data_IF_009511375774
#
_entry.id   IF_009511375774
#
_cell.length_a   1.000
_cell.length_b   1.000
_cell.length_c   1.000
_cell.angle_alpha   90.00
_cell.angle_beta   90.00
_cell.angle_gamma   90.00
#
_symmetry.space_group_name_H-M   'P 1'
#
loop_
_entity.id
_entity.type
_entity.pdbx_description
1 polymer ?
#
# COMPACT_ATOMS: atom_id res chain seq x y z
N UNK A 1 -8.83 30.81 7.17
CA UNK A 1 -7.79 29.18 7.14
C UNK A 1 -8.95 27.98 6.00
N UNK A 2 -9.62 29.15 5.92
CA UNK A 2 -10.73 28.09 4.15
C UNK A 2 -10.14 28.32 2.80
N UNK A 3 -9.32 29.19 2.31
CA UNK A 3 -8.44 29.41 1.10
C UNK A 3 -7.94 28.18 0.58
N UNK A 4 -7.17 27.28 1.25
CA UNK A 4 -6.10 26.20 0.98
C UNK A 4 -7.26 25.02 0.59
N UNK A 5 -8.30 24.64 0.84
CA UNK A 5 -9.19 23.71 0.81
C UNK A 5 -10.14 23.86 -0.54
N UNK A 6 -10.55 25.14 -0.62
CA UNK A 6 -11.33 25.44 -1.81
C UNK A 6 -10.57 25.70 -3.39
N UNK A 7 -8.72 26.18 -3.04
CA UNK A 7 -8.56 26.02 -4.19
C UNK A 7 -7.66 24.58 -4.39
N UNK A 8 -7.99 23.52 -3.55
CA UNK A 8 -7.19 22.20 -3.71
C UNK A 8 -8.48 21.38 -4.64
N UNK A 9 -10.06 21.76 -4.21
CA UNK A 9 -10.81 21.55 -4.45
C UNK A 9 -10.80 22.08 -6.34
N UNK A 10 -10.57 23.44 -6.40
CA UNK A 10 -10.82 24.03 -7.61
C UNK A 10 -9.37 23.33 -8.47
N UNK A 11 -8.66 23.23 -8.21
CA UNK A 11 -7.64 22.65 -8.99
C UNK A 11 -7.28 21.35 -9.16
N UNK A 12 -8.24 20.72 -8.32
CA UNK A 12 -8.82 19.05 -8.82
C UNK A 12 -10.13 18.71 -10.10
N UNK A 13 -10.90 19.96 -9.71
CA UNK A 13 -11.86 20.10 -10.78
C UNK A 13 -11.27 20.93 -12.23
N UNK A 14 -10.46 21.34 -12.24
CA UNK A 14 -9.57 21.94 -13.30
C UNK A 14 -8.59 20.74 -13.84
N UNK A 15 -8.75 19.76 -13.27
CA UNK A 15 -8.01 18.75 -14.47
C UNK A 15 -9.02 17.52 -14.94
N UNK A 16 -10.08 17.59 -13.93
CA UNK A 16 -11.24 16.96 -15.13
C UNK A 16 -11.83 17.67 -16.18
N UNK A 17 -11.47 19.02 -16.16
CA UNK A 17 -11.55 19.32 -17.61
C UNK A 17 -11.65 18.72 -19.19
N UNK A 18 -12.01 18.01 -19.61
CA UNK A 18 -12.01 18.14 -21.11
C UNK A 18 -10.81 17.10 -21.70
N UNK A 19 -10.87 15.21 -21.48
CA UNK A 19 -11.03 14.06 -22.24
C UNK A 19 -12.56 14.06 -22.47
N UNK A 20 -13.40 14.83 -23.70
CA UNK A 20 -14.42 14.18 -24.52
C UNK A 20 -13.53 12.84 -25.31
N UNK A 21 -13.71 11.63 -24.59
CA UNK A 21 -13.79 10.30 -25.13
C UNK A 21 -15.02 10.60 -25.10
N UNK A 22 -15.91 10.43 -26.42
CA UNK A 22 -17.06 10.33 -26.85
C UNK A 22 -17.65 8.76 -26.30
N UNK A 23 -18.77 8.85 -25.00
CA UNK A 23 -19.34 7.93 -24.84
C UNK A 23 -19.57 6.58 -26.15
N UNK A 24 -19.85 7.24 -26.93
CA UNK A 24 -19.91 6.68 -28.33
C UNK A 24 -18.48 5.52 -29.00
N UNK A 25 -17.81 5.87 -28.50
CA UNK A 25 -16.29 5.12 -28.85
C UNK A 25 -16.29 3.87 -27.73
N UNK A 26 -16.65 3.64 -26.84
CA UNK A 26 -16.83 2.67 -26.07
C UNK A 26 -17.69 1.90 -26.23
N UNK A 27 -19.29 2.30 -26.43
CA UNK A 27 -20.54 1.78 -27.07
C UNK A 27 -20.11 0.92 -28.33
N UNK A 28 -19.46 1.12 -29.69
CA UNK A 28 -19.24 1.11 -30.86
C UNK A 28 -17.69 -0.16 -30.26
N UNK A 29 -17.57 0.15 -29.21
CA UNK A 29 -16.25 -1.04 -28.66
C UNK A 29 -16.75 -2.05 -28.63
N UNK A 30 -17.43 -2.35 -27.77
CA UNK A 30 -18.32 -3.36 -27.04
C UNK A 30 -18.97 -3.84 -28.18
N UNK A 31 -19.70 -3.38 -28.85
CA UNK A 31 -20.33 -3.66 -29.90
C UNK A 31 -19.44 -4.97 -30.53
N UNK A 32 -18.18 -4.56 -31.12
CA UNK A 32 -17.38 -5.50 -31.97
C UNK A 32 -16.90 -6.22 -31.15
N UNK A 33 -16.97 -6.52 -29.55
CA UNK A 33 -16.15 -7.18 -29.21
C UNK A 33 -16.93 -8.93 -28.64
N UNK A 34 -18.45 -8.56 -29.18
CA UNK A 34 -19.39 -9.30 -28.69
C UNK A 34 -20.03 -10.31 -29.71
N UNK A 35 -19.04 -9.97 -30.90
CA UNK A 35 -19.85 -11.04 -32.13
C UNK A 35 -18.33 -12.29 -32.75
N UNK A 36 -17.54 -12.49 -31.20
CA UNK A 36 -16.81 -13.63 -31.15
C UNK A 36 -16.56 -14.27 -30.14
N UNK A 37 -17.92 -15.03 -29.73
CA UNK A 37 -17.96 -15.69 -29.18
C UNK A 37 -18.27 -17.11 -29.62
N UNK A 38 -17.34 -18.11 -29.87
CA UNK A 38 -17.14 -19.30 -30.17
C UNK A 38 -18.25 -20.29 -29.09
N UNK A 39 -19.47 -21.17 -29.93
CA UNK A 39 -20.61 -21.45 -28.87
C UNK A 39 -19.82 -22.64 -28.47
N UNK A 40 -19.45 -22.52 -27.26
CA UNK A 40 -18.98 -23.91 -26.05
C UNK A 40 -20.32 -24.34 -25.74
N UNK A 41 -20.65 -25.70 -26.28
CA UNK A 41 -21.30 -25.84 -25.83
C UNK A 41 -21.33 -27.18 -24.31
N UNK A 42 -22.41 -26.89 -23.43
CA UNK A 42 -22.02 -27.48 -22.06
C UNK A 42 -22.26 -29.11 -22.56
N UNK A 43 -20.99 -29.90 -22.46
CA UNK A 43 -21.29 -31.44 -22.07
C UNK A 43 -21.18 -31.33 -19.98
N UNK A 44 -22.33 -31.54 -19.70
CA UNK A 44 -22.78 -32.24 -18.62
C UNK A 44 -22.32 -33.98 -18.26
N UNK A 45 -21.52 -34.18 -17.63
CA UNK A 45 -21.64 -35.33 -16.51
C UNK A 45 -20.32 -34.48 -15.54
N UNK A 46 -20.74 -34.42 -14.36
CA UNK A 46 -21.09 -36.05 -13.57
C UNK A 46 -20.14 -36.57 -13.09
N UNK A 47 -20.06 -36.34 -11.25
CA UNK A 47 -18.92 -37.40 -10.62
C UNK A 47 -19.32 -36.53 -9.21
N UNK A 48 -20.14 -36.74 -8.34
CA UNK A 48 -19.89 -36.85 -6.66
C UNK A 48 -18.65 -37.60 -6.26
N UNK A 49 -17.94 -37.02 -5.61
CA UNK A 49 -17.08 -37.83 -4.77
C UNK A 49 -16.60 -37.28 -3.52
N UNK A 50 -17.16 -38.11 -2.49
CA UNK A 50 -17.10 -37.96 -1.42
C UNK A 50 -15.52 -38.17 -0.96
N UNK A 51 -15.54 -37.30 0.43
CA UNK A 51 -14.95 -37.45 1.96
C UNK A 51 -13.15 -37.32 1.54
N UNK A 52 -12.54 -36.58 2.05
CA UNK A 52 -11.78 -37.01 3.50
C UNK A 52 -11.35 -35.69 4.17
N UNK A 53 -12.14 -35.51 5.79
CA UNK A 53 -11.75 -34.66 6.60
C UNK A 53 -10.19 -35.02 7.62
N UNK A 54 -9.06 -34.48 7.21
CA UNK A 54 -8.02 -34.23 8.11
C UNK A 54 -7.92 -33.42 8.76
N UNK A 55 -8.33 -33.33 10.03
CA UNK A 55 -8.05 -33.22 10.98
C UNK A 55 -6.89 -32.58 11.53
N UNK A 56 -6.06 -31.67 11.88
CA UNK A 56 -4.75 -31.59 11.76
C UNK A 56 -4.59 -30.70 13.65
N UNK A 57 -4.64 -31.84 14.70
CA UNK A 57 -3.83 -30.95 15.74
C UNK A 57 -3.10 -30.31 16.06
N UNK A 58 -3.73 -28.63 16.55
CA UNK A 58 -2.75 -27.98 17.24
C UNK A 58 -2.42 -28.31 18.45
N UNK A 59 -0.65 -28.31 18.31
CA UNK A 59 0.06 -28.51 19.30
C UNK A 59 -0.23 -27.18 20.31
N UNK A 60 -0.51 -26.99 21.36
CA UNK A 60 0.20 -25.73 22.51
C UNK A 60 0.97 -26.05 23.02
N UNK A 61 2.31 -25.47 22.84
CA UNK A 61 3.40 -25.33 23.75
C UNK A 61 2.97 -24.32 24.33
N UNK A 62 2.77 -24.04 25.56
CA UNK A 62 3.20 -23.13 26.53
C UNK A 62 3.48 -24.02 27.99
N UNK A 63 5.13 -23.23 28.22
CA UNK A 63 5.40 -23.29 29.52
C UNK A 63 6.69 -22.10 29.32
N UNK A 64 6.66 -20.68 29.79
CA UNK A 64 7.48 -20.77 30.82
C UNK A 64 8.38 -19.61 31.13
N UNK A 65 8.90 -19.16 32.37
CA UNK A 65 8.19 -18.15 33.48
C UNK A 65 9.03 -17.57 33.95
N UNK A 66 8.49 -16.20 34.58
CA UNK A 66 8.49 -15.45 35.35
C UNK A 66 9.86 -14.82 35.70
N UNK A 67 9.98 -13.20 34.97
CA UNK A 67 11.24 -13.14 35.41
C UNK A 67 11.10 -11.54 36.60
N UNK A 68 11.82 -11.77 37.99
CA UNK A 68 11.78 -10.91 38.81
C UNK A 68 12.09 -9.15 38.13
N UNK A 69 11.53 -8.14 38.78
CA UNK A 69 11.77 -6.67 38.60
C UNK A 69 13.20 -6.72 39.32
N UNK A 70 13.92 -5.67 38.58
CA UNK A 70 15.06 -5.18 39.54
C UNK A 70 14.78 -4.26 40.28
N UNK A 71 15.71 -4.23 41.44
CA UNK A 71 15.05 -3.13 42.70
C UNK A 71 15.44 -1.54 42.51
N UNK A 72 14.69 -0.91 42.74
CA UNK A 72 14.24 0.64 42.70
C UNK A 72 15.69 1.09 43.72
N UNK A 73 16.54 1.96 43.57
CA UNK A 73 17.61 2.21 44.33
C UNK A 73 17.28 3.34 44.28
N UNK A 74 16.46 4.18 44.35
CA UNK A 74 16.85 5.88 45.18
C UNK A 74 17.84 5.98 45.89
N UNK A 75 18.78 6.76 45.58
CA UNK A 75 19.50 7.47 46.29
C UNK A 75 19.50 8.83 45.98
N UNK A 76 19.40 9.58 47.23
CA UNK A 76 18.93 10.76 47.41
C UNK A 76 20.76 10.77 48.76
N UNK A 77 21.22 11.82 48.05
CA UNK A 77 22.60 12.21 48.35
C UNK A 77 22.55 13.89 47.85
N UNK A 78 22.53 14.69 49.16
CA UNK A 78 22.95 16.43 48.33
C UNK A 78 23.77 16.55 48.83
N UNK A 79 24.83 17.37 47.84
CA UNK A 79 25.74 17.96 48.15
C UNK A 79 25.82 19.55 46.85
N UNK A 80 25.68 20.52 47.66
CA UNK A 80 26.28 22.21 47.32
C UNK A 80 27.60 22.10 46.27
N UNK A 81 27.42 22.79 45.32
CA UNK A 81 28.72 23.14 44.21
C UNK A 81 28.67 24.21 43.13
N UNK A 82 27.83 25.36 42.90
CA UNK A 82 27.25 26.45 42.47
C UNK A 82 29.04 26.33 41.30
N UNK A 83 28.57 25.89 40.51
CA UNK A 83 29.98 26.37 39.21
C UNK A 83 28.45 27.27 37.77
N UNK A 84 29.33 28.20 37.63
CA UNK A 84 28.35 28.76 36.39
C UNK A 84 28.79 28.15 34.90
N UNK A 85 27.51 27.12 34.85
CA UNK A 85 26.98 26.30 33.58
C UNK A 85 27.44 27.21 32.40
N UNK A 86 28.02 26.82 31.40
CA UNK A 86 28.30 27.36 30.16
C UNK A 86 26.71 27.13 29.59
N UNK A 87 26.37 27.89 29.11
CA UNK A 87 24.56 27.87 28.06
C UNK A 87 24.81 26.90 27.16
N UNK A 88 24.23 25.99 27.40
CA UNK A 88 23.81 25.19 26.24
C UNK A 88 23.67 25.62 25.38
N UNK A 89 24.54 25.40 24.30
CA UNK A 89 24.97 26.01 23.00
C UNK A 89 23.81 24.41 22.44
N UNK A 90 22.97 25.57 22.15
CA UNK A 90 21.87 25.00 21.32
C UNK A 90 22.40 24.39 19.81
N UNK A 91 22.67 23.19 19.69
CA UNK A 91 22.86 22.58 18.84
C UNK A 91 21.63 22.76 17.69
N UNK A 92 21.69 22.92 16.33
CA UNK A 92 20.76 23.47 15.64
C UNK A 92 20.45 21.77 15.25
N UNK A 93 19.01 21.05 15.88
CA UNK A 93 18.64 20.33 15.76
C UNK A 93 18.41 20.11 13.95
N UNK A 94 18.83 19.51 13.29
CA UNK A 94 19.00 19.43 11.90
C UNK A 94 17.57 19.45 11.46
N UNK A 95 16.58 20.19 10.83
CA UNK A 95 15.54 20.48 10.55
C UNK A 95 15.01 19.64 9.53
N UNK A 96 14.80 18.32 10.03
CA UNK A 96 14.17 17.59 8.45
C UNK A 96 13.66 17.84 8.02
N UNK A 97 13.82 18.57 6.75
CA UNK A 97 12.65 18.98 5.88
C UNK A 97 11.65 17.62 5.46
N UNK A 98 11.01 18.11 6.09
CA UNK A 98 9.40 16.96 6.23
C UNK A 98 9.25 17.11 4.71
N UNK A 99 9.23 16.69 4.18
CA UNK A 99 9.10 16.32 2.61
C UNK A 99 7.26 16.07 2.72
N UNK A 100 6.39 17.13 2.69
CA UNK A 100 5.40 16.86 2.76
C UNK A 100 4.64 16.24 1.49
N UNK A 101 4.32 15.06 0.95
CA UNK A 101 3.88 14.14 0.04
C UNK A 101 2.35 14.35 0.16
N UNK A 102 2.42 14.82 -1.03
CA UNK A 102 1.24 15.69 -1.63
C UNK A 102 -0.04 13.62 -2.96
N UNK A 103 -1.31 13.78 -2.06
CA UNK A 103 -1.75 12.97 -2.92
C UNK A 103 -1.70 12.80 -4.29
N UNK A 104 -1.34 13.33 -5.10
CA UNK A 104 -0.79 13.57 -6.95
C UNK A 104 0.65 12.95 -6.82
N UNK A 105 1.20 13.37 -5.76
CA UNK A 105 3.08 12.29 -6.02
C UNK A 105 2.52 11.09 -5.69
N UNK A 106 1.79 10.95 -4.40
CA UNK A 106 1.36 9.61 -4.07
C UNK A 106 1.10 8.42 -5.14
N UNK A 107 0.42 9.20 -6.05
CA UNK A 107 -0.38 8.60 -7.24
C UNK A 107 1.13 8.01 -7.91
N UNK A 108 1.72 9.14 -8.31
CA UNK A 108 2.31 8.84 -9.37
C UNK A 108 3.64 7.54 -8.58
N UNK A 109 3.96 7.64 -7.42
CA UNK A 109 4.67 6.51 -7.09
C UNK A 109 4.12 5.49 -6.81
N UNK A 110 3.15 4.92 -6.45
CA UNK A 110 2.03 3.71 -6.85
C UNK A 110 2.02 3.38 -8.29
N UNK A 111 1.79 4.20 -9.12
CA UNK A 111 1.67 3.69 -10.98
C UNK A 111 3.21 3.29 -10.87
N UNK A 112 4.11 3.91 -10.69
CA UNK A 112 5.36 3.70 -10.60
C UNK A 112 5.74 2.35 -9.72
N UNK A 113 5.33 2.27 -8.86
CA UNK A 113 5.44 0.51 -8.64
C UNK A 113 4.44 -0.53 -9.33
N UNK A 114 3.38 -0.15 -9.90
CA UNK A 114 2.84 -1.15 -10.35
C UNK A 114 3.15 -1.06 -11.90
N UNK A 115 4.14 -0.32 -12.51
CA UNK A 115 4.87 -0.29 -13.94
C UNK A 115 6.35 -0.98 -13.64
N UNK A 116 6.76 -0.79 -12.01
CA UNK A 116 8.24 -1.72 -11.81
C UNK A 116 7.67 -3.17 -11.90
N UNK A 117 6.35 -3.91 -11.22
CA UNK A 117 5.68 -5.07 -11.00
C UNK A 117 5.72 -5.31 -12.00
N UNK A 118 5.10 -4.95 -13.17
CA UNK A 118 4.33 -5.49 -14.56
C UNK A 118 6.16 -5.55 -15.49
N UNK A 119 7.28 -5.10 -15.19
CA UNK A 119 7.87 -5.39 -16.22
C UNK A 119 10.00 -6.37 -15.07
N UNK A 120 9.12 -6.07 -13.87
CA UNK A 120 10.55 -6.89 -13.33
C UNK A 120 10.01 -7.61 -11.88
N UNK A 121 8.30 -8.17 -11.93
CA UNK A 121 8.15 -8.75 -11.18
C UNK A 121 7.57 -8.08 -9.67
N UNK A 122 6.94 -8.92 -9.17
CA UNK A 122 6.52 -8.62 -7.79
C UNK A 122 7.37 -8.56 -6.89
N UNK A 123 8.48 -9.40 -6.93
CA UNK A 123 9.71 -9.46 -5.57
C UNK A 123 10.34 -8.03 -5.87
N UNK A 124 10.64 -7.73 -7.24
CA UNK A 124 11.78 -6.72 -7.07
C UNK A 124 10.60 -4.88 -7.21
N UNK A 125 9.82 -5.28 -7.48
CA UNK A 125 9.10 -4.01 -6.77
C UNK A 125 8.96 -3.81 -5.55
N UNK A 126 8.42 -5.01 -4.76
CA UNK A 126 8.77 -4.85 -3.42
C UNK A 126 9.42 -4.28 -2.57
N UNK A 127 10.69 -4.87 -2.77
CA UNK A 127 11.66 -4.30 -2.07
C UNK A 127 12.53 -3.56 -2.66
N UNK A 128 11.72 -2.49 -3.79
CA UNK A 128 12.07 -1.23 -4.08
C UNK A 128 11.13 0.03 -3.05
N UNK A 129 9.74 -0.80 -2.86
CA UNK A 129 8.49 0.50 -2.76
C UNK A 129 7.61 0.10 -2.14
N UNK A 130 7.99 -1.08 -1.11
CA UNK A 130 6.89 -1.27 0.22
C UNK A 130 7.87 -1.42 1.93
N UNK A 131 7.57 -1.67 2.33
CA UNK A 131 8.09 -1.49 3.63
C UNK A 131 8.45 -2.90 3.81
N UNK A 132 9.73 -3.24 4.79
CA UNK A 132 10.69 -4.30 4.75
C UNK A 132 9.23 -5.82 5.38
N UNK A 133 8.30 -5.37 6.49
CA UNK A 133 7.28 -6.26 6.62
C UNK A 133 6.57 -7.05 5.57
N UNK A 134 6.15 -6.26 4.30
CA UNK A 134 5.29 -6.32 3.16
C UNK A 134 6.47 -7.01 1.96
N UNK A 135 7.90 -6.81 2.22
CA UNK A 135 8.26 -7.19 1.38
C UNK A 135 8.47 -8.49 0.52
N UNK A 136 8.05 -9.41 -0.24
CA UNK A 136 7.94 -10.80 -1.00
C UNK A 136 9.31 -10.74 -1.36
N UNK A 137 8.96 -11.98 -0.23
CA UNK A 137 10.75 -12.61 -0.75
C UNK A 137 10.95 -14.08 -1.07
N UNK A 138 9.88 -14.63 -1.12
CA UNK A 138 9.86 -15.84 -2.10
C UNK A 138 9.03 -15.88 -3.25
N UNK A 139 10.02 -16.50 -3.96
CA UNK A 139 9.39 -16.72 -5.51
C UNK A 139 8.23 -17.25 -5.74
N UNK A 140 7.21 -17.16 -5.24
CA UNK A 140 5.81 -17.53 -5.08
C UNK A 140 5.16 -17.25 -6.31
N UNK A 141 4.69 -18.68 -6.59
CA UNK A 141 3.80 -18.49 -8.11
C UNK A 141 3.28 -17.51 -8.74
N UNK A 142 3.27 -17.59 -9.88
CA UNK A 142 2.94 -16.74 -11.04
C UNK A 142 2.04 -15.58 -10.84
N UNK A 143 2.07 -14.77 -10.01
CA UNK A 143 1.41 -13.23 -9.65
C UNK A 143 2.14 -12.17 -10.72
N UNK A 144 1.80 -12.83 -12.18
CA UNK A 144 1.91 -11.64 -12.89
C UNK A 144 1.33 -10.45 -13.50
N UNK A 145 1.57 -9.30 -12.95
CA UNK A 145 0.74 -8.31 -13.46
C UNK A 145 0.84 -8.00 -14.89
N UNK A 146 -0.17 -8.14 -15.72
CA UNK A 146 -0.43 -7.73 -17.22
C UNK A 146 -0.59 -6.42 -17.15
N UNK A 147 -1.56 -5.71 -15.96
CA UNK A 147 -1.54 -4.48 -16.51
C UNK A 147 -1.97 -4.00 -15.40
N UNK A 148 -1.82 -2.63 -14.72
CA UNK A 148 -1.92 -2.22 -13.75
C UNK A 148 -2.19 -0.47 -13.44
N UNK A 149 -3.41 -0.25 -13.52
CA UNK A 149 -3.07 1.62 -13.05
C UNK A 149 -4.16 1.96 -12.09
N UNK A 150 -3.59 2.90 -11.38
CA UNK A 150 -4.35 4.12 -10.82
C UNK A 150 -5.14 4.50 -11.03
N UNK A 151 -6.68 4.57 -10.64
CA UNK A 151 -7.78 5.29 -11.33
C UNK A 151 -8.30 6.69 -10.35
N UNK A 152 -8.22 6.02 -8.98
CA UNK A 152 -8.76 7.03 -8.72
C UNK A 152 -7.97 7.24 -6.80
N UNK A 153 -7.33 8.39 -6.33
CA UNK A 153 -7.09 8.68 -5.20
C UNK A 153 -7.88 9.32 -4.16
N UNK A 154 -8.33 9.21 -3.15
CA UNK A 154 -9.26 10.07 -2.20
C UNK A 154 -8.19 9.83 -0.66
N UNK A 155 -8.28 11.08 -0.26
CA UNK A 155 -7.25 11.23 1.21
C UNK A 155 -7.99 10.58 1.68
N UNK A 156 -7.77 9.88 2.89
CA UNK A 156 -8.05 9.04 3.69
C UNK A 156 -7.51 9.81 5.12
N UNK A 157 -8.31 9.73 6.28
CA UNK A 157 -7.66 10.70 7.44
C UNK A 157 -5.95 10.80 7.60
N UNK A 158 -5.71 12.04 7.59
CA UNK A 158 -4.36 11.79 7.89
C UNK A 158 -3.69 10.87 9.51
N UNK A 159 -2.75 10.10 8.96
CA UNK A 159 -2.18 9.06 10.18
C UNK A 159 -1.28 10.16 10.59
N UNK A 160 -0.90 10.08 11.64
CA UNK A 160 0.03 10.45 12.29
C UNK A 160 1.39 10.35 11.79
N UNK A 161 1.67 9.24 10.91
CA UNK A 161 2.85 8.82 10.95
C UNK A 161 3.68 8.53 9.13
N UNK A 162 2.45 9.45 8.78
CA UNK A 162 2.61 9.69 7.07
C UNK A 162 1.48 10.00 6.44
N UNK A 163 0.74 9.83 4.73
CA UNK A 163 -0.12 9.96 4.32
C UNK A 163 -0.70 8.53 3.87
N UNK A 164 -2.13 8.52 4.66
CA UNK A 164 -2.64 7.07 4.22
C UNK A 164 -4.01 7.78 3.23
N UNK A 165 -4.29 7.07 1.96
CA UNK A 165 -4.99 7.05 1.09
C UNK A 165 -5.91 5.99 0.91
N UNK A 166 -7.04 6.65 0.22
CA UNK A 166 -7.82 5.54 -0.39
C UNK A 166 -7.70 4.87 -1.76
N UNK A 167 -7.28 4.09 -2.50
CA UNK A 167 -6.51 4.44 -3.43
C UNK A 167 -7.79 3.41 -4.55
N UNK A 168 -8.57 3.53 -5.88
CA UNK A 168 -9.26 2.51 -6.74
C UNK A 168 -7.78 2.41 -7.82
N UNK A 169 -7.69 1.12 -7.83
CA UNK A 169 -6.72 0.43 -8.84
C UNK A 169 -6.95 -0.44 -9.93
N UNK A 170 -7.31 -0.15 -10.92
CA UNK A 170 -7.32 -1.24 -12.40
C UNK A 170 -6.69 -1.89 -12.25
N UNK A 171 -6.68 -3.42 -11.98
CA UNK A 171 -5.52 -4.67 -12.19
C UNK A 171 -5.73 -5.75 -13.03
N UNK A 172 -5.21 -5.88 -13.80
CA UNK A 172 -4.88 -7.26 -15.07
C UNK A 172 -4.25 -8.41 -14.74
N UNK A 173 -4.10 -9.70 -14.52
CA UNK A 173 -3.14 -10.38 -14.18
C UNK A 173 -3.05 -11.48 -15.33
N UNK A 174 -1.95 -12.01 -15.38
CA UNK A 174 -2.50 -13.39 -16.00
C UNK A 174 -1.96 -14.59 -14.97
N UNK A 175 -3.20 -15.43 -15.54
CA UNK A 175 -3.10 -16.85 -14.47
C UNK A 175 -3.68 -16.53 -12.93
N UNK A 176 -3.04 -16.93 -11.60
CA UNK A 176 -3.54 -16.43 -10.40
C UNK A 176 -3.76 -15.54 -10.08
N UNK A 177 -4.40 -14.77 -9.51
CA UNK A 177 -4.61 -13.02 -8.49
C UNK A 177 -4.13 -12.91 -7.57
N UNK A 178 -4.06 -13.98 -6.59
CA UNK A 178 -4.40 -14.46 -5.14
C UNK A 178 -5.21 -13.28 -4.63
N UNK A 179 -4.60 -12.67 -3.76
CA UNK A 179 -5.67 -11.62 -2.91
C UNK A 179 -5.96 -9.95 -3.38
N UNK A 180 -5.34 -10.01 -4.83
CA UNK A 180 -5.07 -8.94 -5.47
C UNK A 180 -6.73 -8.68 -6.51
N UNK A 181 -6.93 -10.04 -6.71
CA UNK A 181 -8.05 -10.01 -8.32
C UNK A 181 -7.69 -9.27 -8.81
N UNK A 182 -8.75 -9.44 -10.14
CA UNK A 182 -8.24 -8.93 -11.34
C UNK A 182 -9.60 -7.59 -11.44
N UNK A 183 -9.15 -6.39 -12.26
CA UNK A 183 -10.47 -5.51 -12.25
C UNK A 183 -10.15 -4.36 -11.22
N UNK A 184 -11.49 -3.60 -10.61
CA UNK A 184 -11.19 -2.44 -10.08
C UNK A 184 -10.68 -3.10 -8.68
N UNK A 185 -10.03 -2.61 -8.07
CA UNK A 185 -9.95 -2.87 -6.20
C UNK A 185 -9.79 -1.41 -5.58
N UNK A 186 -10.42 -1.37 -4.68
CA UNK A 186 -10.13 -0.65 -3.65
C UNK A 186 -9.06 -0.88 -2.79
N UNK A 187 -7.91 -0.30 -2.63
CA UNK A 187 -7.34 -0.35 -1.45
C UNK A 187 -6.69 0.64 -0.86
N UNK A 188 -6.48 0.67 0.85
CA UNK A 188 -5.87 1.29 1.68
C UNK A 188 -3.93 1.13 1.60
N UNK A 189 -3.57 2.27 1.57
CA UNK A 189 -2.54 3.02 1.04
C UNK A 189 -1.43 3.77 1.95
N UNK A 190 -0.63 3.33 3.25
CA UNK A 190 -0.27 4.26 3.75
C UNK A 190 1.88 4.56 3.12
N UNK A 191 2.07 5.39 3.02
CA UNK A 191 3.07 6.23 2.81
C UNK A 191 3.99 6.55 3.51
N UNK A 192 4.97 6.32 3.91
CA UNK A 192 6.06 6.65 5.22
C UNK A 192 7.33 7.11 4.75
N UNK A 193 7.61 8.59 5.22
CA UNK A 193 9.09 8.99 4.44
C UNK A 193 10.55 8.19 4.44
N UNK A 194 10.82 7.84 3.26
CA UNK A 194 12.40 6.99 3.87
C UNK A 194 13.52 7.51 3.08
N UNK A 195 15.22 7.38 3.82
CA UNK A 195 15.96 8.17 2.90
C UNK A 195 16.39 7.22 1.86
N UNK A 196 16.85 8.02 0.75
CA UNK A 196 17.15 6.97 -0.38
C UNK A 196 16.38 8.12 -1.63
N UNK A 197 16.79 7.25 -2.40
CA UNK A 197 16.06 7.44 -3.92
C UNK A 197 14.67 7.16 -4.12
N UNK A 198 14.61 6.66 -3.36
CA UNK A 198 12.47 6.40 -3.07
C UNK A 198 12.39 7.38 -2.23
N UNK A 199 11.36 8.30 -1.88
CA UNK A 199 11.47 9.22 -1.23
C UNK A 199 10.06 8.61 -0.02
N UNK A 200 9.74 8.29 -0.44
CA UNK A 200 8.84 6.58 0.65
C UNK A 200 8.68 5.49 0.38
N UNK A 201 8.45 5.26 1.49
CA UNK A 201 8.08 3.70 1.02
C UNK A 201 6.20 3.47 1.82
N UNK A 202 5.60 2.43 0.96
CA UNK A 202 4.35 2.44 1.25
C UNK A 202 3.70 0.75 1.63
N UNK A 203 2.39 0.71 2.55
CA UNK A 203 2.39 -0.34 2.90
C UNK A 203 0.79 -0.08 2.38
N UNK A 204 0.65 -1.83 1.62
CA UNK A 204 -0.84 -1.78 0.69
C UNK A 204 -1.10 -2.94 1.34
N UNK A 205 -2.71 -2.84 2.29
CA UNK A 205 -3.27 -3.41 2.87
C UNK A 205 -4.38 -4.43 1.33
N UNK A 206 -3.97 -5.38 1.60
CA UNK A 206 -4.18 -6.58 0.39
C UNK A 206 -5.02 -7.64 1.17
N UNK A 207 -5.43 -7.62 2.22
CA UNK A 207 -6.60 -8.54 2.64
C UNK A 207 -7.78 -7.81 2.78
N UNK A 208 -9.29 -8.40 2.70
CA UNK A 208 -10.25 -7.96 3.34
C UNK A 208 -10.31 -7.12 4.57
#
# INVERSE_FOLDING_TARGET
>A
MNDLEEQLTDMLQAQSGTFGVSDDAWERAEARMNRRTPAWRPLAAGAAIAAACAAVPLTLSATGPNAPPPPNVSVSGPVSGSAPRPAPSQRPTPTRSSVTLSASSAAKQLQAFLDSWRRNGLVVASRTYLVEDEQVTDKGDALVLAKGRVIKVTSSSRSADGLALDVEIDLTFRGATGAWGNGVNTRFVTFTPREGTVPFVMSIATGP
#
